data_IF_733578334887
#
_entry.id   IF_733578334887
#
_cell.length_a   1.000
_cell.length_b   1.000
_cell.length_c   1.000
_cell.angle_alpha   90.00
_cell.angle_beta   90.00
_cell.angle_gamma   90.00
#
_symmetry.space_group_name_H-M   'P 1'
#
loop_
_entity.id
_entity.type
_entity.pdbx_description
1 polymer ?
#
# COMPACT_ATOMS: atom_id res chain seq x y z
N UNK A 1 19.79 -2.97 -26.64
CA UNK A 1 18.47 -3.14 -26.55
C UNK A 1 17.46 -3.04 -25.63
N UNK A 2 16.75 -1.98 -25.53
CA UNK A 2 16.37 -0.93 -23.97
C UNK A 2 15.01 -2.34 -23.82
N UNK A 3 14.96 -2.54 -22.77
CA UNK A 3 13.99 -3.64 -21.81
C UNK A 3 12.57 -2.76 -21.89
N UNK A 4 11.81 -3.67 -22.41
CA UNK A 4 10.40 -2.79 -22.34
C UNK A 4 9.27 -2.89 -20.70
N UNK A 5 8.87 -1.80 -20.18
CA UNK A 5 8.13 -1.92 -19.17
C UNK A 5 7.27 -2.88 -18.56
N UNK A 6 7.12 -3.06 -17.13
CA UNK A 6 6.45 -3.61 -16.35
C UNK A 6 4.96 -4.30 -17.16
N UNK A 7 4.47 -5.78 -17.36
CA UNK A 7 3.23 -6.26 -17.66
C UNK A 7 2.86 -6.54 -16.12
N UNK A 8 1.84 -5.55 -15.71
CA UNK A 8 1.45 -6.14 -14.20
C UNK A 8 0.19 -5.84 -14.91
N UNK A 9 -1.20 -6.68 -14.78
CA UNK A 9 -2.34 -6.86 -15.24
C UNK A 9 -2.92 -6.69 -14.17
N UNK A 10 -2.69 -5.47 -13.08
CA UNK A 10 -3.87 -4.97 -12.41
C UNK A 10 -5.08 -5.03 -12.67
N UNK A 11 -6.25 -5.31 -12.01
CA UNK A 11 -7.11 -4.65 -12.00
C UNK A 11 -7.51 -3.95 -11.39
N UNK A 12 -8.59 -2.38 -12.22
CA UNK A 12 -8.86 -1.34 -11.84
C UNK A 12 -9.28 -1.17 -10.02
N UNK A 13 -8.61 -0.55 -9.36
CA UNK A 13 -8.97 -0.32 -7.89
C UNK A 13 -10.99 0.04 -7.74
N UNK A 14 -10.91 0.48 -9.07
CA UNK A 14 -12.51 0.92 -9.43
C UNK A 14 -13.86 -0.89 -9.60
N UNK A 15 -12.64 -1.12 -10.14
CA UNK A 15 -13.32 -3.22 -10.40
C UNK A 15 -14.22 -3.06 -9.33
N UNK A 16 -15.27 -3.80 -9.71
CA UNK A 16 -16.36 -4.20 -8.36
C UNK A 16 -16.86 -2.94 -7.75
N UNK A 17 -17.11 -1.72 -7.93
CA UNK A 17 -17.27 -0.58 -6.97
C UNK A 17 -17.82 0.36 -8.22
N UNK A 18 -17.94 0.05 -9.61
CA UNK A 18 -18.57 1.06 -9.80
C UNK A 18 -20.61 1.81 -9.78
N UNK A 19 -20.93 0.50 -8.79
CA UNK A 19 -22.40 0.90 -8.19
C UNK A 19 -22.66 0.63 -7.16
N UNK A 20 -21.50 1.27 -6.52
CA UNK A 20 -20.97 1.57 -5.16
C UNK A 20 -22.28 2.91 -4.66
N UNK A 21 -23.05 2.93 -3.47
CA UNK A 21 -23.70 3.74 -2.67
C UNK A 21 -22.32 5.25 -2.69
N UNK A 22 -23.29 6.14 -2.32
CA UNK A 22 -22.47 7.25 -2.25
C UNK A 22 -21.87 7.45 -0.87
N UNK A 23 -20.77 7.85 -0.96
CA UNK A 23 -20.30 8.01 1.06
C UNK A 23 -21.64 8.65 1.71
N UNK A 24 -21.63 8.03 3.45
CA UNK A 24 -22.28 8.09 4.07
C UNK A 24 -21.99 9.69 4.25
N UNK A 25 -23.02 10.45 4.72
CA UNK A 25 -23.30 12.27 5.12
C UNK A 25 -22.54 12.37 6.50
N UNK A 26 -22.64 10.99 7.32
CA UNK A 26 -22.08 11.11 9.11
C UNK A 26 -20.83 11.29 8.99
N UNK A 27 -20.14 12.44 9.70
CA UNK A 27 -19.19 12.60 9.95
C UNK A 27 -18.66 11.82 11.53
N UNK A 28 -17.71 11.76 11.92
CA UNK A 28 -16.95 11.14 13.31
C UNK A 28 -17.29 12.92 14.24
N UNK A 29 -17.14 12.90 15.18
CA UNK A 29 -16.98 13.71 16.52
C UNK A 29 -16.37 14.80 15.92
N UNK A 30 -15.00 14.66 15.58
CA UNK A 30 -13.85 15.12 14.78
C UNK A 30 -14.26 16.13 13.53
N UNK A 31 -15.47 15.85 12.87
CA UNK A 31 -15.91 16.58 11.77
C UNK A 31 -15.28 15.97 10.24
N UNK A 32 -13.90 15.66 10.14
CA UNK A 32 -12.95 15.66 9.34
C UNK A 32 -12.54 14.06 8.83
N UNK A 33 -13.64 12.85 9.32
CA UNK A 33 -13.46 11.75 8.73
C UNK A 33 -15.08 11.45 8.73
N UNK A 34 -15.74 10.77 7.91
CA UNK A 34 -16.49 9.59 7.59
C UNK A 34 -16.70 8.66 8.94
N UNK A 35 -18.20 8.67 9.10
CA UNK A 35 -17.85 7.63 10.09
C UNK A 35 -17.91 5.88 10.02
N UNK A 36 -17.15 5.82 9.97
CA UNK A 36 -16.40 3.67 9.67
C UNK A 36 -17.98 3.03 10.02
N UNK A 37 -18.20 1.99 9.89
CA UNK A 37 -19.16 0.78 10.62
C UNK A 37 -17.99 0.51 11.34
N UNK A 38 -18.44 0.21 13.02
CA UNK A 38 -18.17 -0.49 13.69
C UNK A 38 -17.24 -1.86 13.12
N UNK A 39 -15.90 -2.42 13.47
CA UNK A 39 -15.04 -3.58 13.33
C UNK A 39 -15.02 -3.93 14.63
N UNK A 40 -15.21 -5.54 14.83
CA UNK A 40 -14.82 -6.29 15.34
C UNK A 40 -13.13 -6.55 15.63
N UNK A 41 -12.45 -5.53 16.54
CA UNK A 41 -10.70 -5.72 16.56
C UNK A 41 -10.30 -5.09 15.28
N UNK A 42 -8.57 -5.21 15.57
CA UNK A 42 -7.99 -4.34 14.90
C UNK A 42 -7.88 -5.38 13.07
N UNK A 43 -7.63 -4.84 12.18
CA UNK A 43 -7.33 -5.52 10.92
C UNK A 43 -5.90 -6.58 11.44
N UNK A 44 -5.90 -7.93 10.54
CA UNK A 44 -4.77 -9.00 10.37
C UNK A 44 -3.40 -8.30 9.70
N UNK A 45 -3.55 -6.93 9.27
CA UNK A 45 -2.57 -6.08 8.65
C UNK A 45 -1.80 -5.74 9.66
N UNK A 46 -2.29 -5.82 10.37
CA UNK A 46 -0.85 -5.11 11.94
C UNK A 46 -0.39 -6.12 12.37
N UNK A 47 -0.72 -7.35 12.43
CA UNK A 47 -0.17 -8.66 12.70
C UNK A 47 1.10 -9.55 11.35
N UNK A 48 0.63 -9.00 9.88
CA UNK A 48 1.25 -9.59 8.85
C UNK A 48 0.85 -8.75 7.46
N UNK A 49 1.76 -8.78 6.60
CA UNK A 49 1.81 -8.28 5.81
C UNK A 49 0.61 -9.23 4.94
N UNK A 50 -0.33 -8.26 4.11
CA UNK A 50 -0.99 -9.02 3.00
C UNK A 50 -0.06 -9.72 1.81
N UNK A 51 -0.60 -10.97 1.17
CA UNK A 51 0.02 -12.05 0.09
C UNK A 51 -0.12 -10.63 -1.12
N UNK A 52 0.83 -10.99 -1.73
CA UNK A 52 2.12 -11.86 -1.70
C UNK A 52 3.28 -11.42 -1.12
N UNK A 53 3.17 -10.05 -0.33
CA UNK A 53 4.41 -9.83 0.55
C UNK A 53 4.82 -10.67 1.55
N UNK A 54 6.11 -10.80 1.35
CA UNK A 54 6.46 -12.10 2.68
C UNK A 54 6.83 -11.30 3.99
N UNK A 55 6.48 -11.71 5.24
CA UNK A 55 6.40 -11.48 6.99
C UNK A 55 8.05 -11.53 7.01
N UNK A 56 9.12 -11.88 6.64
CA UNK A 56 9.71 -12.01 6.76
C UNK A 56 10.74 -10.15 6.77
N UNK A 57 12.15 -10.66 7.38
CA UNK A 57 13.33 -9.30 7.96
C UNK A 57 13.00 -8.09 6.67
N UNK A 58 13.29 -8.29 5.17
CA UNK A 58 13.40 -8.45 4.45
C UNK A 58 11.53 -7.89 3.68
N UNK A 59 10.87 -8.40 3.39
CA UNK A 59 9.21 -8.27 3.33
C UNK A 59 8.91 -6.88 3.23
N UNK A 60 8.82 -6.19 2.65
CA UNK A 60 7.94 -5.06 2.13
C UNK A 60 9.11 -3.60 2.35
N UNK A 61 10.45 -3.97 2.81
CA UNK A 61 11.18 -3.18 2.66
C UNK A 61 12.18 -2.94 1.57
N UNK A 62 12.14 -1.57 0.96
CA UNK A 62 13.36 -1.96 -0.09
C UNK A 62 14.92 -1.49 1.01
N UNK A 63 15.64 -2.56 0.14
CA UNK A 63 17.21 -2.23 0.54
C UNK A 63 17.96 -1.21 -0.14
N UNK A 64 18.02 0.08 0.37
CA UNK A 64 18.61 0.83 -0.39
C UNK A 64 19.68 0.33 -0.43
N UNK A 65 20.92 0.28 -1.05
CA UNK A 65 22.64 0.34 -0.90
C UNK A 65 22.78 1.46 -1.42
N UNK A 66 23.42 2.11 -0.10
CA UNK A 66 24.54 3.92 -0.66
C UNK A 66 25.65 3.35 -1.35
N UNK A 67 25.51 3.88 -2.47
CA UNK A 67 26.64 3.95 -3.23
C UNK A 67 27.88 4.71 -2.40
N UNK A 68 28.90 4.19 -2.41
CA UNK A 68 29.94 4.69 -1.53
C UNK A 68 30.57 5.30 -2.85
N UNK A 69 30.85 6.74 -3.08
CA UNK A 69 31.92 7.28 -3.81
C UNK A 69 33.08 7.49 -3.51
N UNK A 70 33.84 6.04 -3.88
CA UNK A 70 35.40 6.79 -3.50
C UNK A 70 35.78 7.21 -4.33
N UNK A 71 36.56 8.63 -3.87
CA UNK A 71 37.13 9.62 -4.66
C UNK A 71 38.91 8.79 -5.07
N UNK A 72 39.04 9.05 -6.83
CA UNK A 72 39.88 8.78 -6.91
C UNK A 72 41.10 10.00 -6.19
N UNK A 73 42.34 9.14 -5.44
CA UNK A 73 43.38 10.07 -4.61
C UNK A 73 44.52 10.18 -6.13
N UNK A 74 44.47 11.53 -6.56
CA UNK A 74 46.06 12.22 -7.04
C UNK A 74 46.17 12.74 -6.19
#
# INVERSE_FOLDING_TARGET
>A
MASNPTFYTYASPREGYEDAPPLPDDLNEDGKSFKNPPREGLSKAYEAFPAPLDNGRRGGLFVTSQLSQRKPGY
#
